data_IF_048664130866
#
_entry.id   IF_048664130866
#
_cell.length_a   1.000
_cell.length_b   1.000
_cell.length_c   1.000
_cell.angle_alpha   90.00
_cell.angle_beta   90.00
_cell.angle_gamma   90.00
#
_symmetry.space_group_name_H-M   'P 1'
#
loop_
_entity.id
_entity.type
_entity.pdbx_description
1 polymer ?
#
# COMPACT_ATOMS: atom_id res chain seq x y z
N UNK A 1 51.82 -16.47 17.45
CA UNK A 1 50.52 -15.69 16.77
C UNK A 1 50.46 -14.45 16.95
N UNK A 2 50.88 -13.56 16.21
CA UNK A 2 50.35 -12.07 16.19
C UNK A 2 49.58 -11.46 16.35
N UNK A 3 48.88 -10.52 17.32
CA UNK A 3 47.00 -9.97 17.67
C UNK A 3 46.46 -9.74 16.14
N UNK A 4 47.06 -9.74 15.05
CA UNK A 4 46.41 -9.50 13.72
C UNK A 4 45.85 -11.10 13.39
N UNK A 5 46.55 -12.19 13.81
CA UNK A 5 46.45 -13.96 13.40
C UNK A 5 45.12 -14.37 14.11
N UNK A 6 44.71 -13.76 15.62
CA UNK A 6 43.58 -13.79 16.16
C UNK A 6 42.62 -13.31 15.47
N UNK A 7 42.94 -12.19 15.80
CA UNK A 7 42.01 -11.36 15.14
C UNK A 7 40.98 -11.57 13.97
N UNK A 8 41.96 -12.19 12.83
CA UNK A 8 41.08 -12.75 11.97
C UNK A 8 40.88 -14.49 12.20
N UNK A 9 41.29 -15.32 13.04
CA UNK A 9 40.76 -15.98 13.51
C UNK A 9 39.23 -16.03 14.06
N UNK A 10 38.92 -14.97 14.81
CA UNK A 10 37.62 -14.79 15.87
C UNK A 10 36.60 -13.93 14.62
N UNK A 11 37.31 -13.25 13.89
CA UNK A 11 36.35 -12.55 12.62
C UNK A 11 35.89 -14.24 12.09
N UNK A 12 36.64 -14.80 11.57
CA UNK A 12 36.52 -15.94 10.85
C UNK A 12 35.76 -17.58 11.63
N UNK A 13 35.72 -16.90 12.64
CA UNK A 13 35.02 -18.16 14.04
C UNK A 13 33.51 -18.41 13.20
N UNK A 14 33.35 -19.49 12.62
CA UNK A 14 31.70 -19.84 12.76
C UNK A 14 30.94 -19.72 13.81
N UNK A 15 29.98 -18.83 14.21
CA UNK A 15 29.00 -18.96 14.85
C UNK A 15 28.29 -20.37 14.57
N UNK A 16 27.77 -21.05 15.37
CA UNK A 16 27.18 -22.30 15.48
C UNK A 16 26.41 -22.33 14.38
N UNK A 17 26.19 -23.41 13.54
CA UNK A 17 25.79 -23.33 12.37
C UNK A 17 24.62 -22.93 12.26
N UNK A 18 23.91 -21.65 11.60
CA UNK A 18 22.72 -21.92 11.71
C UNK A 18 21.80 -23.32 11.98
N UNK A 19 20.51 -23.60 12.13
CA UNK A 19 20.27 -24.43 12.40
C UNK A 19 19.07 -25.13 10.55
N UNK A 20 19.10 -23.73 9.76
CA UNK A 20 18.94 -23.87 8.14
C UNK A 20 19.66 -22.64 7.74
N UNK A 21 19.46 -22.95 6.14
CA UNK A 21 20.62 -22.19 5.28
C UNK A 21 19.89 -20.69 5.89
N UNK A 22 20.56 -20.13 6.03
CA UNK A 22 20.29 -18.31 6.41
C UNK A 22 21.24 -17.37 6.42
N UNK A 23 21.01 -16.23 5.28
CA UNK A 23 21.85 -14.84 4.50
C UNK A 23 21.69 -14.06 6.82
N UNK A 24 22.97 -13.84 6.60
CA UNK A 24 22.71 -13.16 7.81
C UNK A 24 23.72 -11.96 7.48
N UNK A 25 23.55 -10.67 8.03
CA UNK A 25 24.08 -9.31 7.50
C UNK A 25 25.15 -9.02 8.59
N UNK A 26 26.19 -8.96 8.32
CA UNK A 26 27.59 -8.24 8.95
C UNK A 26 28.10 -7.26 9.13
N UNK A 27 27.36 -6.34 9.89
CA UNK A 27 27.55 -4.93 9.83
C UNK A 27 29.20 -4.42 9.98
N UNK A 28 29.59 -3.90 9.48
CA UNK A 28 30.72 -2.73 9.99
C UNK A 28 30.83 -1.47 10.44
N UNK A 29 31.05 -0.86 11.82
CA UNK A 29 30.85 0.06 12.27
C UNK A 29 32.07 0.61 12.84
N UNK A 30 32.42 2.07 12.66
CA UNK A 30 33.23 2.87 13.20
C UNK A 30 33.39 2.81 14.63
N UNK A 31 32.83 2.37 15.46
CA UNK A 31 31.96 1.99 17.13
C UNK A 31 31.19 1.54 17.39
N UNK A 32 31.10 -0.39 17.50
CA UNK A 32 30.56 -1.14 17.86
C UNK A 32 30.04 -0.57 18.86
N UNK A 33 30.34 -0.53 20.36
CA UNK A 33 29.80 0.21 21.45
C UNK A 33 28.91 0.94 21.44
N UNK A 34 28.67 1.75 20.41
CA UNK A 34 27.64 2.82 20.43
C UNK A 34 27.01 2.35 19.47
N UNK A 35 27.13 1.74 18.34
CA UNK A 35 26.19 0.90 17.12
C UNK A 35 25.29 -0.27 18.10
N UNK A 36 26.02 -0.50 19.07
CA UNK A 36 24.79 -1.53 19.96
C UNK A 36 24.03 -0.94 20.64
N UNK A 37 24.54 -0.02 21.45
CA UNK A 37 23.66 0.79 22.22
C UNK A 37 22.45 1.36 21.44
N UNK A 38 23.12 1.79 20.41
CA UNK A 38 21.82 2.91 19.37
C UNK A 38 20.56 2.02 18.42
N UNK A 39 21.46 1.12 18.28
CA UNK A 39 20.37 -0.27 17.67
C UNK A 39 19.36 -0.79 19.15
N UNK A 40 20.01 -1.01 20.18
CA UNK A 40 18.77 -1.14 21.01
C UNK A 40 17.53 -0.12 21.00
N UNK A 41 18.08 1.16 21.56
CA UNK A 41 17.56 2.12 21.72
C UNK A 41 16.68 2.48 20.64
N UNK A 42 16.85 2.30 19.24
CA UNK A 42 16.28 3.23 18.17
C UNK A 42 15.16 1.86 17.36
N UNK A 43 15.83 0.78 17.68
CA UNK A 43 15.42 -0.39 16.89
C UNK A 43 15.01 -1.44 17.53
N UNK A 44 15.37 -1.59 18.96
CA UNK A 44 14.57 -2.64 19.95
C UNK A 44 15.86 -4.11 20.08
N UNK A 45 16.89 -3.62 19.42
CA UNK A 45 17.76 -4.59 18.98
C UNK A 45 18.48 -4.86 20.39
N UNK A 46 18.64 -6.33 20.68
CA UNK A 46 18.58 -7.23 21.86
C UNK A 46 20.29 -8.23 21.58
N UNK A 47 21.52 -7.77 22.43
CA UNK A 47 22.44 -8.60 22.31
C UNK A 47 21.85 -10.07 22.63
N UNK A 48 22.81 -10.79 22.06
CA UNK A 48 22.48 -12.40 21.94
C UNK A 48 23.99 -12.84 22.33
N UNK A 49 24.18 -13.16 23.96
CA UNK A 49 25.13 -13.75 24.99
C UNK A 49 26.15 -12.50 24.94
N UNK A 50 27.56 -12.50 25.41
CA UNK A 50 28.41 -11.47 25.14
C UNK A 50 28.99 -10.78 23.75
N UNK A 51 29.60 -9.82 23.64
CA UNK A 51 30.26 -9.34 22.50
C UNK A 51 31.47 -9.29 22.66
N UNK A 52 32.76 -10.09 21.68
CA UNK A 52 33.90 -10.64 21.75
C UNK A 52 34.75 -9.45 21.64
N UNK A 53 35.45 -9.09 22.83
CA UNK A 53 36.33 -8.00 22.66
C UNK A 53 37.54 -8.21 22.26
N UNK A 54 38.37 -7.40 21.83
CA UNK A 54 39.68 -7.94 21.27
C UNK A 54 40.75 -7.33 22.47
N UNK A 55 41.58 -7.81 22.32
CA UNK A 55 43.00 -6.85 23.34
C UNK A 55 43.09 -5.75 23.33
N UNK A 56 43.09 -4.80 22.19
CA UNK A 56 43.11 -3.41 21.66
C UNK A 56 41.79 -2.85 21.82
N UNK A 57 40.83 -3.43 22.80
CA UNK A 57 39.47 -2.70 23.10
C UNK A 57 38.62 -2.69 21.93
N UNK A 58 38.64 -3.04 21.33
CA UNK A 58 37.55 -3.29 19.74
C UNK A 58 37.18 -4.55 19.79
N UNK A 59 35.62 -4.42 19.38
CA UNK A 59 34.50 -5.90 19.58
C UNK A 59 34.77 -5.84 18.47
N UNK A 60 35.46 -7.15 18.38
CA UNK A 60 35.78 -8.51 17.08
C UNK A 60 34.43 -8.39 16.90
N UNK A 61 33.34 -9.16 17.35
CA UNK A 61 31.85 -9.87 16.66
C UNK A 61 31.32 -9.11 18.56
N UNK A 62 29.99 -9.33 17.57
CA UNK A 62 28.57 -9.18 18.61
C UNK A 62 27.15 -9.98 17.81
N UNK A 63 26.37 -10.83 18.79
CA UNK A 63 25.61 -10.69 17.69
C UNK A 63 23.77 -10.31 18.16
N UNK A 64 23.01 -9.59 17.40
CA UNK A 64 22.28 -8.78 17.89
C UNK A 64 20.97 -9.63 16.77
N UNK A 65 20.00 -9.73 17.91
CA UNK A 65 18.23 -9.79 17.16
C UNK A 65 17.84 -8.46 16.99
N UNK A 66 17.12 -8.85 15.86
CA UNK A 66 16.40 -6.95 15.31
C UNK A 66 15.11 -8.42 14.72
N UNK A 67 13.79 -7.28 15.23
CA UNK A 67 12.60 -7.96 14.75
C UNK A 67 12.33 -10.03 14.08
N UNK A 68 13.13 -10.42 15.14
CA UNK A 68 13.00 -11.59 14.85
C UNK A 68 14.34 -12.40 13.86
N UNK A 69 15.11 -11.36 13.28
CA UNK A 69 16.17 -11.98 12.47
C UNK A 69 17.69 -11.38 13.38
N UNK A 70 18.62 -12.45 12.53
CA UNK A 70 19.96 -12.25 13.35
C UNK A 70 20.67 -11.26 12.50
N UNK A 71 21.46 -10.73 13.16
CA UNK A 71 22.16 -9.56 12.39
C UNK A 71 23.73 -9.31 13.22
N UNK A 72 24.74 -9.72 12.84
CA UNK A 72 26.56 -9.87 13.34
C UNK A 72 26.91 -8.00 13.21
N UNK A 73 27.68 -7.65 13.98
CA UNK A 73 28.15 -6.24 13.97
C UNK A 73 29.87 -6.37 14.51
N UNK A 74 30.75 -5.49 13.94
CA UNK A 74 31.83 -5.57 14.46
C UNK A 74 32.67 -4.05 13.95
N UNK A 75 33.63 -4.00 15.40
CA UNK A 75 34.35 -2.61 14.79
C UNK A 75 34.71 -2.86 13.30
N UNK A 76 35.36 -1.54 13.05
CA UNK A 76 36.53 -1.82 11.97
C UNK A 76 37.74 -2.00 11.83
N UNK A 77 38.32 -2.37 11.17
CA UNK A 77 39.75 -3.31 10.80
C UNK A 77 40.41 -2.90 9.65
N UNK A 78 41.10 -1.66 9.59
CA UNK A 78 41.24 -1.49 8.09
C UNK A 78 42.53 -2.13 7.64
N UNK A 79 43.16 -2.42 8.55
CA UNK A 79 44.86 -3.04 8.38
C UNK A 79 44.27 -4.54 7.51
N UNK A 80 42.83 -5.35 7.61
CA UNK A 80 42.43 -6.04 6.63
C UNK A 80 41.27 -6.22 6.29
N UNK A 81 41.26 -4.67 5.48
CA UNK A 81 40.42 -4.13 4.67
C UNK A 81 38.76 -3.88 4.95
N UNK A 82 38.42 -4.23 6.55
CA UNK A 82 36.93 -3.82 6.92
C UNK A 82 37.06 -2.81 7.75
N UNK A 83 36.08 -1.99 6.59
CA UNK A 83 35.87 -0.65 7.14
C UNK A 83 34.24 -0.05 6.90
N UNK A 84 34.00 0.59 8.03
CA UNK A 84 32.31 1.57 8.24
C UNK A 84 32.45 2.01 6.90
N UNK A 85 31.02 2.14 6.46
CA UNK A 85 30.58 2.82 5.08
C UNK A 85 31.06 3.90 5.34
N UNK A 86 30.77 4.27 3.52
CA UNK A 86 31.30 5.92 3.77
C UNK A 86 30.47 6.79 3.50
N UNK A 87 30.01 8.04 4.36
CA UNK A 87 29.29 9.02 3.77
C UNK A 87 28.70 9.27 2.72
N UNK A 88 29.64 9.12 1.76
CA UNK A 88 29.44 9.27 0.28
C UNK A 88 28.51 8.39 -0.68
N UNK A 89 28.55 7.40 -0.11
CA UNK A 89 28.06 5.97 -0.74
C UNK A 89 27.60 5.01 0.09
N UNK A 90 26.41 4.70 -0.22
CA UNK A 90 25.55 3.33 0.36
C UNK A 90 25.37 2.03 -0.45
N UNK A 91 26.26 1.36 -0.51
CA UNK A 91 26.34 0.18 -1.22
C UNK A 91 25.24 -1.28 -1.08
N UNK A 92 24.85 -1.23 0.70
CA UNK A 92 23.94 -1.79 0.30
C UNK A 92 22.57 -0.95 1.41
N UNK A 93 20.92 -1.64 1.22
CA UNK A 93 20.50 -1.17 2.14
C UNK A 93 19.44 -2.18 2.61
N UNK A 94 19.46 -2.36 4.22
CA UNK A 94 18.97 -3.27 4.98
C UNK A 94 17.52 -2.88 5.15
N UNK A 95 16.23 -3.63 4.89
CA UNK A 95 14.60 -3.50 5.22
C UNK A 95 14.67 -4.24 7.11
N UNK A 96 14.17 -3.25 7.55
CA UNK A 96 13.42 -3.35 8.72
C UNK A 96 12.14 -3.40 8.96
N UNK A 97 11.44 -4.80 8.99
CA UNK A 97 10.19 -4.75 9.61
C UNK A 97 9.50 -3.65 11.20
N UNK A 98 8.89 -2.96 11.20
CA UNK A 98 9.13 -2.18 12.61
C UNK A 98 7.43 -1.66 12.85
N UNK A 99 7.28 -2.22 14.37
CA UNK A 99 5.48 -1.76 14.45
C UNK A 99 4.89 -0.61 14.32
N UNK A 100 5.89 0.69 13.90
CA UNK A 100 5.48 1.92 13.74
C UNK A 100 6.51 2.51 12.76
N UNK A 101 6.54 2.81 11.65
CA UNK A 101 7.29 3.82 11.04
C UNK A 101 7.85 5.04 11.38
N UNK A 102 6.69 5.25 11.58
CA UNK A 102 6.51 7.39 12.16
C UNK A 102 7.38 7.16 13.42
N UNK A 103 6.89 6.14 14.32
CA UNK A 103 7.63 6.38 15.71
C UNK A 103 9.00 6.11 15.84
N UNK A 104 9.40 4.89 14.71
CA UNK A 104 10.87 4.13 14.26
C UNK A 104 11.38 5.57 14.23
N UNK A 105 10.88 5.77 13.16
CA UNK A 105 12.03 7.00 12.27
C UNK A 105 12.25 8.28 13.12
N UNK A 106 11.49 8.80 13.64
CA UNK A 106 11.46 9.99 14.66
C UNK A 106 12.22 9.62 15.99
N UNK A 107 12.29 8.14 16.56
CA UNK A 107 13.31 7.61 17.47
C UNK A 107 14.90 7.86 17.26
N UNK A 108 14.78 7.28 16.01
CA UNK A 108 15.99 7.12 15.11
C UNK A 108 16.85 8.92 14.94
N UNK A 109 15.75 9.60 14.06
CA UNK A 109 16.48 11.18 13.99
C UNK A 109 16.30 11.74 15.33
N UNK A 110 16.02 11.55 16.62
CA UNK A 110 15.99 12.10 17.56
C UNK A 110 17.15 11.56 18.30
N UNK A 111 17.89 10.48 17.66
CA UNK A 111 19.16 9.96 18.43
C UNK A 111 20.63 10.20 16.94
N UNK A 112 20.52 11.22 16.24
CA UNK A 112 21.48 11.28 14.97
C UNK A 112 21.24 10.76 13.51
N UNK A 113 20.20 9.96 13.57
CA UNK A 113 19.70 9.50 12.22
C UNK A 113 19.96 10.54 11.45
N UNK A 114 20.16 10.39 10.01
CA UNK A 114 19.74 10.91 8.72
C UNK A 114 18.68 10.57 8.10
N UNK A 115 17.38 11.42 8.03
CA UNK A 115 15.94 10.95 7.34
C UNK A 115 16.54 11.34 5.66
N UNK A 116 16.49 10.28 4.86
CA UNK A 116 16.20 10.47 3.32
C UNK A 116 14.96 10.50 2.80
N UNK A 117 14.22 9.73 3.05
CA UNK A 117 12.65 9.68 2.44
C UNK A 117 11.84 9.86 4.26
N UNK A 118 11.03 10.51 4.36
CA UNK A 118 9.92 10.75 5.04
C UNK A 118 8.93 9.48 5.06
N UNK A 119 7.84 9.31 6.24
CA UNK A 119 6.91 8.69 5.48
C UNK A 119 6.24 8.55 4.62
N UNK A 120 6.19 7.53 3.85
CA UNK A 120 5.71 7.21 2.63
C UNK A 120 4.70 5.71 2.52
N UNK A 121 3.19 5.99 2.07
CA UNK A 121 2.75 4.68 1.86
C UNK A 121 2.93 4.19 0.72
N UNK A 122 3.36 2.85 0.40
CA UNK A 122 3.25 2.34 -0.51
C UNK A 122 3.34 0.66 -0.58
N UNK A 123 2.54 0.09 -1.40
CA UNK A 123 2.13 -1.66 -1.35
C UNK A 123 1.44 -1.88 0.21
N UNK A 124 0.70 -0.99 0.46
CA UNK A 124 -0.15 -1.30 1.50
C UNK A 124 0.88 -1.15 2.98
N UNK A 125 1.85 -0.89 2.70
CA UNK A 125 2.97 -0.74 3.66
C UNK A 125 3.30 0.99 4.11
N UNK A 126 3.56 1.53 5.28
CA UNK A 126 4.31 2.39 5.70
C UNK A 126 5.74 2.24 6.18
N UNK A 127 6.35 3.31 4.93
CA UNK A 127 7.37 2.94 4.76
C UNK A 127 8.67 4.13 4.50
N UNK A 128 9.51 4.17 5.22
CA UNK A 128 10.52 5.33 5.63
C UNK A 128 12.32 5.16 5.16
N UNK A 129 13.40 6.05 4.89
CA UNK A 129 14.42 5.39 4.61
C UNK A 129 15.39 6.46 5.63
N UNK A 130 16.43 5.71 6.32
CA UNK A 130 17.42 6.52 6.95
C UNK A 130 18.63 6.25 6.62
N UNK A 131 19.82 6.90 6.60
CA UNK A 131 21.42 6.35 7.50
C UNK A 131 21.43 6.72 8.87
N UNK A 132 22.16 5.20 9.57
CA UNK A 132 22.05 5.88 10.74
C UNK A 132 23.59 6.15 10.94
N UNK A 133 23.84 6.46 12.38
CA UNK A 133 25.06 7.22 12.71
C UNK A 133 26.65 6.72 12.32
N UNK A 134 26.27 5.14 11.78
CA UNK A 134 27.73 4.45 11.44
C UNK A 134 27.25 5.00 10.21
N UNK A 135 26.55 5.29 9.47
CA UNK A 135 26.35 5.10 7.48
C UNK A 135 25.41 3.38 7.22
N UNK A 136 24.96 3.30 7.79
CA UNK A 136 24.01 2.02 7.24
C UNK A 136 22.96 2.72 6.83
N UNK A 137 22.43 2.04 5.56
CA UNK A 137 21.05 2.88 5.03
C UNK A 137 20.08 1.71 5.52
N UNK A 138 19.39 2.10 5.92
CA UNK A 138 18.04 1.44 6.83
C UNK A 138 16.44 1.80 5.79
N UNK A 139 15.61 1.21 5.70
CA UNK A 139 14.38 1.08 4.79
C UNK A 139 13.50 0.24 5.96
N UNK A 140 12.68 1.35 6.45
CA UNK A 140 11.61 0.99 7.40
C UNK A 140 10.48 0.26 6.97
N UNK A 141 10.00 -0.72 7.31
CA UNK A 141 8.14 -0.75 6.65
C UNK A 141 7.59 -1.46 8.15
N UNK A 142 6.28 -1.49 7.91
CA UNK A 142 5.59 -0.93 9.33
C UNK A 142 4.10 -0.99 8.54
N UNK A 143 3.48 -1.90 9.62
CA UNK A 143 1.88 -1.48 9.38
C UNK A 143 1.40 0.00 8.98
N UNK A 144 0.41 0.36 8.04
CA UNK A 144 -0.20 1.48 8.22
C UNK A 144 -1.07 1.70 9.97
N UNK A 145 -0.48 1.97 10.29
CA UNK A 145 -1.25 1.95 12.10
C UNK A 145 -0.33 2.96 12.92
N UNK A 146 -1.75 3.82 13.24
CA UNK A 146 -1.66 4.75 14.85
C UNK A 146 -1.32 6.17 14.18
N UNK A 147 -1.60 6.98 12.98
CA UNK A 147 -1.89 7.74 12.42
C UNK A 147 -2.73 8.12 11.84
N UNK A 148 -4.18 8.51 12.29
CA UNK A 148 -5.35 8.20 11.26
C UNK A 148 -5.28 9.55 10.11
N UNK A 149 -4.42 9.40 8.90
CA UNK A 149 -3.85 9.90 8.12
C UNK A 149 -5.44 10.83 7.83
N UNK A 150 -6.15 11.45 7.79
CA UNK A 150 -7.57 12.25 7.44
C UNK A 150 -7.57 11.95 5.83
N UNK A 151 -8.93 11.69 5.58
CA UNK A 151 -9.28 11.19 4.06
C UNK A 151 -8.75 12.94 3.49
N UNK A 152 -8.07 12.17 2.26
CA UNK A 152 -7.99 13.40 1.29
C UNK A 152 -9.09 14.04 0.34
N UNK A 153 -8.85 15.17 0.13
CA UNK A 153 -9.30 15.87 -1.25
C UNK A 153 -9.30 14.63 -2.24
N UNK A 154 -10.01 14.25 -2.99
CA UNK A 154 -10.22 13.29 -4.00
C UNK A 154 -9.86 11.59 -4.07
N UNK A 155 -9.61 11.30 -2.55
CA UNK A 155 -9.80 9.70 -2.22
C UNK A 155 -10.92 9.60 -2.39
N UNK A 156 -11.24 8.15 -2.21
CA UNK A 156 -12.04 7.38 -2.34
C UNK A 156 -13.17 6.94 -0.86
N UNK A 157 -13.92 7.44 -0.16
CA UNK A 157 -14.26 7.35 1.19
C UNK A 157 -15.45 6.50 1.22
N UNK A 158 -16.13 5.79 0.28
CA UNK A 158 -17.50 4.72 -0.32
C UNK A 158 -17.40 4.23 -1.97
N UNK A 159 -17.80 3.04 -1.77
CA UNK A 159 -17.86 2.25 -2.98
C UNK A 159 -19.20 1.67 -3.12
N UNK A 160 -20.15 1.44 -4.28
CA UNK A 160 -21.12 0.45 -4.47
C UNK A 160 -20.87 0.00 -5.32
N UNK A 161 -21.51 -1.07 -5.82
CA UNK A 161 -21.88 -2.22 -6.86
C UNK A 161 -23.01 -1.54 -7.06
N UNK A 162 -23.47 -0.92 -8.25
CA UNK A 162 -24.37 -0.63 -8.91
C UNK A 162 -24.89 -1.94 -10.10
N UNK A 163 -26.30 -2.33 -9.80
CA UNK A 163 -26.40 -4.18 -10.21
C UNK A 163 -27.70 -3.84 -10.20
N UNK A 164 -28.85 -4.67 -11.20
CA UNK A 164 -30.34 -4.74 -11.53
C UNK A 164 -30.45 -5.83 -10.25
N UNK A 165 -29.58 -6.70 -10.18
CA UNK A 165 -30.29 -7.24 -8.57
C UNK A 165 -29.39 -7.29 -7.72
N UNK A 166 -29.18 -6.54 -6.54
CA UNK A 166 -28.63 -6.47 -5.17
C UNK A 166 -28.41 -7.86 -4.75
N UNK A 167 -29.42 -8.71 -4.68
CA UNK A 167 -29.12 -9.72 -3.73
C UNK A 167 -29.12 -10.75 -5.06
N UNK A 168 -28.78 -10.80 -5.64
CA UNK A 168 -27.93 -11.96 -6.83
C UNK A 168 -26.43 -11.79 -6.67
N UNK A 169 -26.40 -9.81 -7.03
CA UNK A 169 -25.10 -9.65 -6.55
C UNK A 169 -24.25 -10.04 -5.53
N UNK A 170 -24.75 -9.85 -4.03
CA UNK A 170 -24.52 -10.34 -2.86
C UNK A 170 -24.23 -12.23 -2.98
N UNK A 171 -25.28 -12.83 -3.30
CA UNK A 171 -24.80 -13.96 -3.31
C UNK A 171 -23.74 -14.30 -4.40
N UNK A 172 -23.31 -13.73 -5.14
CA UNK A 172 -22.43 -14.13 -6.54
C UNK A 172 -21.02 -13.67 -5.51
N UNK A 173 -20.61 -12.11 -5.28
CA UNK A 173 -19.94 -12.11 -4.70
C UNK A 173 -19.03 -12.00 -3.04
N UNK A 174 -20.50 -12.77 -2.45
CA UNK A 174 -20.79 -13.70 -1.19
C UNK A 174 -19.48 -15.02 -1.57
N UNK A 175 -19.96 -15.61 -2.63
CA UNK A 175 -19.35 -17.16 -2.85
C UNK A 175 -17.75 -17.20 -3.43
N UNK A 176 -17.49 -15.50 -4.30
CA UNK A 176 -16.51 -15.66 -4.93
C UNK A 176 -15.24 -14.78 -3.96
N UNK A 177 -15.92 -13.67 -3.28
CA UNK A 177 -15.12 -12.92 -2.31
C UNK A 177 -15.12 -13.52 -0.69
N UNK A 178 -15.96 -14.21 -0.61
CA UNK A 178 -16.08 -14.15 0.50
C UNK A 178 -17.05 -13.34 1.84
N UNK A 179 -18.36 -12.41 1.00
CA UNK A 179 -18.42 -11.18 1.30
C UNK A 179 -19.80 -11.45 2.16
N UNK A 180 -19.65 -10.91 3.45
CA UNK A 180 -21.17 -10.67 3.90
C UNK A 180 -22.15 -9.42 3.78
N UNK A 181 -23.28 -10.05 3.07
CA UNK A 181 -23.83 -8.61 2.91
C UNK A 181 -25.39 -8.48 3.38
N UNK A 182 -25.27 -7.58 4.30
CA UNK A 182 -26.64 -7.15 5.20
C UNK A 182 -27.31 -6.21 4.14
N UNK A 183 -28.65 -6.68 4.02
CA UNK A 183 -29.66 -6.44 3.23
C UNK A 183 -30.70 -5.05 3.96
N UNK A 184 -30.67 -5.03 5.27
CA UNK A 184 -31.09 -3.85 5.74
C UNK A 184 -30.33 -2.85 5.82
N UNK A 185 -29.39 -2.59 5.65
CA UNK A 185 -27.91 -1.60 5.50
C UNK A 185 -27.60 -1.42 4.13
N UNK A 186 -27.79 -2.52 3.13
CA UNK A 186 -26.93 -2.46 1.79
C UNK A 186 -25.60 -2.69 1.79
N UNK A 187 -24.93 -3.02 3.13
CA UNK A 187 -23.53 -2.92 2.64
C UNK A 187 -22.84 -4.29 3.02
N UNK A 188 -21.63 -4.63 2.75
CA UNK A 188 -20.89 -5.76 3.15
C UNK A 188 -20.25 -4.76 4.14
N UNK A 189 -20.17 -6.10 5.27
CA UNK A 189 -19.80 -6.19 7.01
C UNK A 189 -18.72 -6.72 6.97
N UNK A 190 -17.86 -7.41 6.42
CA UNK A 190 -16.50 -8.08 6.74
C UNK A 190 -15.42 -7.79 6.07
N UNK A 191 -15.65 -6.70 5.79
CA UNK A 191 -14.54 -5.21 4.67
C UNK A 191 -14.15 -4.44 5.91
N UNK A 192 -12.54 -3.77 5.60
CA UNK A 192 -12.64 -2.96 6.17
C UNK A 192 -12.63 -1.91 5.51
N UNK A 193 -13.07 -1.49 4.26
CA UNK A 193 -13.42 -0.49 3.48
C UNK A 193 -14.85 -0.46 3.56
N UNK A 194 -15.14 0.64 2.70
CA UNK A 194 -16.88 1.31 2.86
C UNK A 194 -17.42 0.93 1.88
N UNK A 195 -18.37 -0.55 1.65
CA UNK A 195 -18.74 -1.18 0.21
C UNK A 195 -20.22 -1.47 -0.11
N UNK A 196 -21.01 -1.17 -0.08
CA UNK A 196 -22.41 -1.21 -0.59
C UNK A 196 -22.89 -2.04 -1.65
N UNK A 197 -23.84 -2.74 -2.19
CA UNK A 197 -24.05 -3.19 -3.28
C UNK A 197 -26.00 -2.72 -3.31
N UNK A 198 -25.93 -1.88 -4.15
CA UNK A 198 -27.55 -1.41 -4.67
C UNK A 198 -28.20 -2.17 -6.08
N UNK A 199 -29.48 -2.07 -5.55
CA UNK A 199 -30.49 -2.20 -6.71
C UNK A 199 -30.54 -0.99 -8.03
N UNK A 200 -29.79 -0.93 -9.06
CA UNK A 200 -30.24 -0.10 -9.79
C UNK A 200 -30.46 -0.06 -11.44
N UNK A 201 -31.65 0.33 -11.52
CA UNK A 201 -32.03 -0.52 -13.29
C UNK A 201 -30.98 0.29 -14.17
N UNK A 202 -30.29 -0.87 -14.92
CA UNK A 202 -29.66 -0.74 -15.96
C UNK A 202 -28.36 0.10 -15.93
N UNK A 203 -27.79 -0.43 -14.71
CA UNK A 203 -26.42 -0.18 -14.44
C UNK A 203 -25.39 -1.00 -13.68
N UNK A 204 -24.11 -1.83 -13.72
CA UNK A 204 -23.24 -2.55 -14.29
C UNK A 204 -22.25 -1.84 -13.99
N UNK A 205 -21.81 -1.35 -13.12
CA UNK A 205 -21.07 -0.93 -12.63
C UNK A 205 -20.67 -0.49 -10.98
N UNK A 206 -19.17 -0.45 -10.58
CA UNK A 206 -18.84 0.63 -9.64
C UNK A 206 -18.90 1.80 -9.15
N UNK A 207 -19.84 2.22 -8.80
CA UNK A 207 -19.95 3.69 -8.00
C UNK A 207 -19.33 4.09 -7.34
N UNK A 208 -18.77 5.55 -7.48
CA UNK A 208 -17.24 5.92 -6.43
C UNK A 208 -18.06 6.72 -5.47
N UNK A 209 -18.05 7.39 -4.00
CA UNK A 209 -17.93 8.27 -3.62
C UNK A 209 -16.59 9.27 -3.32
N UNK A 210 -16.09 10.35 -3.66
CA UNK A 210 -15.18 10.88 -3.34
C UNK A 210 -15.12 12.37 -2.33
N UNK A 211 -13.91 12.22 -1.80
CA UNK A 211 -14.10 13.07 -0.15
C UNK A 211 -13.48 14.15 -1.11
N UNK A 212 -14.33 15.94 -0.82
CA UNK A 212 -13.96 16.94 -1.13
C UNK A 212 -14.00 17.60 0.42
N UNK A 213 -13.22 18.78 -0.11
CA UNK A 213 -13.19 20.00 0.89
C UNK A 213 -14.62 20.68 1.17
N UNK A 214 -14.46 20.88 -0.13
CA UNK A 214 -15.71 21.97 -0.05
C UNK A 214 -16.77 21.54 -1.36
N UNK A 215 -18.44 21.23 -1.06
CA UNK A 215 -19.42 20.87 -1.60
C UNK A 215 -19.64 22.01 -2.82
N UNK A 216 -19.51 22.89 -2.20
CA UNK A 216 -20.39 24.63 -3.29
C UNK A 216 -19.01 24.60 -4.28
N UNK A 217 -17.65 24.25 -4.10
CA UNK A 217 -16.41 24.77 -5.10
C UNK A 217 -16.58 23.42 -6.22
N UNK A 218 -17.46 22.03 -5.26
CA UNK A 218 -16.98 20.99 -5.95
C UNK A 218 -18.25 21.28 -6.95
N UNK A 219 -19.76 21.46 -6.86
CA UNK A 219 -20.71 21.50 -7.54
C UNK A 219 -20.08 22.50 -8.89
N UNK A 220 -19.86 23.93 -7.99
CA UNK A 220 -18.96 24.60 -9.49
C UNK A 220 -18.26 24.13 -10.42
N UNK A 221 -17.24 23.39 -9.91
CA UNK A 221 -16.07 22.54 -11.04
C UNK A 221 -17.05 21.56 -11.46
N UNK A 222 -17.90 20.85 -11.27
CA UNK A 222 -18.45 19.91 -11.84
C UNK A 222 -19.30 20.57 -12.93
N UNK A 223 -20.32 21.35 -12.55
CA UNK A 223 -21.09 22.25 -13.67
C UNK A 223 -20.23 23.13 -14.92
N UNK A 224 -19.05 23.38 -14.21
CA UNK A 224 -18.26 24.26 -15.30
C UNK A 224 -17.34 23.31 -16.15
N UNK A 225 -17.47 21.99 -15.42
CA UNK A 225 -16.52 21.09 -16.38
C UNK A 225 -17.75 20.09 -17.79
N UNK A 226 -19.07 20.27 -17.56
CA UNK A 226 -20.40 19.93 -17.95
C UNK A 226 -20.58 18.99 -17.58
N UNK A 227 -20.27 18.88 -16.13
CA UNK A 227 -21.20 17.78 -15.49
C UNK A 227 -22.47 18.00 -14.84
N UNK A 228 -23.04 17.06 -14.26
CA UNK A 228 -24.61 17.78 -13.49
C UNK A 228 -24.30 17.06 -11.92
N UNK A 229 -24.83 17.76 -10.99
CA UNK A 229 -24.92 17.78 -9.81
C UNK A 229 -26.58 17.40 -9.40
N UNK A 230 -26.87 16.62 -8.24
CA UNK A 230 -27.92 16.67 -7.44
C UNK A 230 -27.78 17.50 -6.09
N UNK A 231 -28.89 17.40 -5.33
CA UNK A 231 -28.97 18.20 -4.15
C UNK A 231 -28.55 17.27 -3.51
N UNK A 232 -28.07 18.31 -2.02
CA UNK A 232 -26.66 17.83 -0.92
C UNK A 232 -27.90 16.76 -0.46
N UNK A 233 -27.66 15.72 0.20
CA UNK A 233 -28.41 14.76 1.12
C UNK A 233 -27.46 14.49 2.41
N UNK A 234 -28.22 14.73 3.65
CA UNK A 234 -27.03 14.43 5.00
C UNK A 234 -27.12 13.27 4.98
N UNK A 235 -25.80 12.79 5.64
CA UNK A 235 -26.13 11.26 6.01
C UNK A 235 -25.17 11.53 7.37
N UNK A 236 -25.02 10.09 8.43
CA UNK A 236 -24.20 10.37 9.43
C UNK A 236 -23.03 10.23 9.53
N UNK A 237 -22.19 10.06 7.78
CA UNK A 237 -20.83 10.24 7.63
C UNK A 237 -20.43 11.50 7.10
N UNK A 238 -21.55 12.58 6.88
CA UNK A 238 -21.32 13.63 6.18
C UNK A 238 -22.11 13.95 5.15
N UNK A 239 -22.41 15.50 4.54
CA UNK A 239 -23.40 15.64 3.56
C UNK A 239 -22.42 15.37 2.09
N UNK A 240 -23.23 14.38 1.90
CA UNK A 240 -22.99 13.98 -0.14
C UNK A 240 -23.71 14.55 -0.96
N UNK A 241 -23.26 14.76 -2.22
CA UNK A 241 -24.11 15.32 -3.24
C UNK A 241 -23.61 14.09 -4.77
N UNK A 242 -25.05 13.30 -5.14
CA UNK A 242 -24.97 13.21 -6.29
C UNK A 242 -24.24 13.51 -7.98
N UNK A 243 -23.42 13.18 -8.32
CA UNK A 243 -22.97 13.63 -9.69
C UNK A 243 -22.80 12.66 -11.22
N UNK A 244 -22.96 13.23 -11.70
CA UNK A 244 -22.34 12.55 -13.47
C UNK A 244 -22.00 13.56 -14.48
N UNK A 245 -20.39 12.57 -14.66
CA UNK A 245 -19.49 13.09 -15.50
C UNK A 245 -20.18 13.93 -17.40
N UNK A 246 -19.19 14.35 -17.58
CA UNK A 246 -19.86 14.51 -19.21
C UNK A 246 -19.68 13.28 -20.12
N UNK A 247 -18.65 12.04 -19.55
CA UNK A 247 -18.95 10.45 -20.44
C UNK A 247 -20.34 9.93 -19.97
N UNK A 248 -21.04 10.52 -18.82
CA UNK A 248 -22.11 9.70 -18.30
C UNK A 248 -21.92 8.56 -17.13
N UNK A 249 -20.52 8.83 -16.44
CA UNK A 249 -20.53 7.93 -14.88
C UNK A 249 -21.14 9.16 -14.29
N UNK A 250 -21.74 8.32 -13.26
CA UNK A 250 -22.01 8.55 -11.67
C UNK A 250 -21.01 8.37 -10.85
N UNK A 251 -20.94 9.13 -10.27
CA UNK A 251 -20.40 8.95 -9.03
C UNK A 251 -21.31 10.47 -7.84
N UNK A 252 -20.06 10.45 -6.58
CA UNK A 252 -20.78 10.96 -5.95
C UNK A 252 -19.69 11.69 -5.08
N UNK A 253 -19.40 13.41 -4.45
CA UNK A 253 -18.60 13.61 -3.50
C UNK A 253 -19.09 13.82 -2.33
N UNK A 254 -18.11 13.95 -1.07
CA UNK A 254 -18.97 14.13 0.00
C UNK A 254 -18.13 14.92 0.74
N UNK A 255 -18.38 15.56 1.55
CA UNK A 255 -17.86 16.59 3.22
C UNK A 255 -17.36 15.55 4.13
N UNK A 256 -16.22 14.63 4.06
CA UNK A 256 -15.61 13.92 5.42
C UNK A 256 -16.03 14.16 6.53
N UNK A 257 -15.67 13.91 7.61
CA UNK A 257 -15.67 14.45 8.97
C UNK A 257 -14.42 14.87 9.18
N UNK A 258 -13.79 15.67 10.17
CA UNK A 258 -12.61 15.78 10.36
C UNK A 258 -11.42 14.62 10.85
N UNK A 259 -11.91 13.54 11.22
CA UNK A 259 -11.49 12.59 11.98
C UNK A 259 -11.58 11.64 10.91
N UNK A 260 -11.98 11.41 9.88
CA UNK A 260 -12.16 10.59 9.04
C UNK A 260 -11.50 9.70 8.42
N UNK A 261 -10.61 8.45 8.15
CA UNK A 261 -9.39 8.09 8.53
C UNK A 261 -9.88 7.58 6.38
N UNK A 262 -8.48 7.94 6.29
CA UNK A 262 -7.78 7.79 4.86
C UNK A 262 -8.06 6.10 4.55
N UNK A 263 -8.58 5.96 3.33
CA UNK A 263 -8.45 4.43 2.88
C UNK A 263 -6.77 3.94 2.69
N UNK A 264 -6.72 2.82 2.82
CA UNK A 264 -5.77 2.32 2.47
C UNK A 264 -5.60 2.25 0.94
N UNK A 265 -4.17 1.96 0.71
CA UNK A 265 -3.73 2.76 -0.64
C UNK A 265 -4.24 0.98 -2.04
N UNK A 266 -3.68 0.05 -0.71
CA UNK A 266 -4.89 -0.95 -2.07
C UNK A 266 -5.73 -1.37 -0.47
N UNK A 267 -6.31 -2.77 -0.92
CA UNK A 267 -7.14 -3.85 -0.35
C UNK A 267 -6.11 -4.38 0.45
N UNK A 268 -6.55 -4.33 2.13
CA UNK A 268 -5.73 -4.92 2.98
C UNK A 268 -6.11 -6.38 2.94
N UNK A 269 -6.63 -6.79 2.73
CA UNK A 269 -7.34 -8.31 2.39
C UNK A 269 -8.34 -9.07 1.46
N UNK A 270 -8.74 -9.98 1.19
CA UNK A 270 -9.28 -11.20 0.32
C UNK A 270 -10.88 -9.92 0.57
N UNK A 271 -11.49 -9.70 -0.87
CA UNK A 271 -12.59 -8.95 -0.87
C UNK A 271 -12.49 -8.05 -0.53
N UNK A 272 -11.19 -7.06 -0.35
CA UNK A 272 -11.39 -5.57 -0.67
C UNK A 272 -10.77 -4.72 -2.12
N UNK A 273 -11.39 -3.58 -1.89
CA UNK A 273 -10.88 -2.96 -3.41
C UNK A 273 -9.97 -2.70 -3.46
N UNK A 274 -8.79 -3.09 -4.01
CA UNK A 274 -7.43 -2.61 -4.54
C UNK A 274 -7.17 -1.61 -5.62
N UNK A 275 -7.72 -1.50 -6.53
CA UNK A 275 -7.85 -0.80 -7.99
C UNK A 275 -9.02 0.03 -8.53
N UNK A 276 -8.77 0.84 -8.78
CA UNK A 276 -10.21 1.70 -9.57
C UNK A 276 -9.68 2.04 -11.06
N UNK A 277 -10.27 1.30 -12.16
CA UNK A 277 -9.79 1.16 -13.62
C UNK A 277 -11.37 2.15 -14.01
N UNK A 278 -11.12 2.95 -14.84
CA UNK A 278 -11.78 4.36 -15.54
C UNK A 278 -11.72 3.98 -16.84
N UNK A 279 -12.83 2.44 -17.79
CA UNK A 279 -13.07 2.76 -18.84
C UNK A 279 -13.83 3.72 -19.79
N UNK A 280 -13.20 4.65 -20.12
CA UNK A 280 -14.02 5.85 -20.76
C UNK A 280 -13.81 6.14 -22.64
N UNK A 281 -14.36 6.49 -22.84
CA UNK A 281 -14.39 6.88 -24.63
C UNK A 281 -12.85 7.81 -24.79
N UNK A 282 -13.05 9.10 -24.11
CA UNK A 282 -12.09 10.12 -24.58
C UNK A 282 -11.49 10.59 -22.39
N UNK A 283 -9.90 9.89 -22.49
CA UNK A 283 -9.04 9.93 -21.91
C UNK A 283 -8.93 11.14 -21.38
N UNK A 284 -8.64 11.87 -22.61
CA UNK A 284 -8.31 13.44 -22.03
C UNK A 284 -9.13 14.26 -21.68
N UNK A 285 -10.57 13.97 -21.88
CA UNK A 285 -11.29 14.41 -21.37
C UNK A 285 -12.04 14.22 -20.10
N UNK A 286 -11.92 13.47 -19.73
CA UNK A 286 -11.66 12.34 -18.40
C UNK A 286 -11.15 13.27 -17.72
N UNK A 287 -9.38 12.75 -18.02
CA UNK A 287 -8.34 13.84 -17.19
C UNK A 287 -8.54 15.55 -16.46
N UNK A 288 -9.28 16.16 -17.64
CA UNK A 288 -9.68 17.42 -17.69
C UNK A 288 -10.61 17.59 -16.68
N UNK A 289 -11.54 16.98 -16.32
CA UNK A 289 -12.28 17.16 -15.66
C UNK A 289 -12.49 16.35 -14.69
N UNK A 290 -11.33 15.44 -14.01
CA UNK A 290 -11.06 14.99 -12.49
C UNK A 290 -10.09 15.61 -12.22
N UNK A 291 -9.45 16.69 -13.23
CA UNK A 291 -8.02 17.29 -12.47
C UNK A 291 -8.83 18.34 -12.07
N UNK A 292 -10.18 18.87 -12.16
CA UNK A 292 -10.64 20.36 -12.31
C UNK A 292 -11.03 20.07 -10.77
N UNK A 293 -12.16 19.04 -10.91
CA UNK A 293 -12.99 18.49 -9.47
C UNK A 293 -12.14 17.52 -8.43
N UNK A 294 -11.50 16.98 -8.77
CA UNK A 294 -10.59 16.31 -7.74
C UNK A 294 -9.32 16.41 -7.13
N UNK A 295 -8.95 17.10 -8.24
CA UNK A 295 -7.62 17.74 -8.08
C UNK A 295 -6.36 16.80 -8.57
N UNK A 296 -7.19 15.57 -9.22
CA UNK A 296 -6.35 14.84 -9.54
C UNK A 296 -4.98 15.22 -10.76
N UNK A 297 -4.19 14.36 -10.54
CA UNK A 297 -2.71 14.36 -11.53
C UNK A 297 -2.73 13.35 -11.81
N UNK A 298 -2.19 13.51 -13.45
CA UNK A 298 -2.07 11.82 -13.92
C UNK A 298 -0.48 11.60 -14.69
N UNK A 299 -0.04 10.04 -14.22
CA UNK A 299 1.03 9.93 -15.29
C UNK A 299 0.49 8.86 -15.87
N UNK A 300 1.49 8.41 -17.26
CA UNK A 300 1.37 7.55 -18.11
C UNK A 300 1.30 6.23 -17.59
N UNK A 301 0.29 5.77 -17.91
CA UNK A 301 0.23 3.92 -17.64
C UNK A 301 1.24 3.23 -18.03
N UNK A 302 0.74 1.53 -18.26
CA UNK A 302 1.22 1.18 -18.60
C UNK A 302 0.75 0.23 -20.09
N UNK A 303 -0.33 0.70 -20.39
CA UNK A 303 -1.01 0.49 -21.95
C UNK A 303 -1.17 1.55 -22.40
N UNK A 304 -1.58 1.50 -23.70
CA UNK A 304 -1.98 2.86 -24.64
C UNK A 304 -2.84 3.61 -24.18
N UNK A 305 -2.66 4.65 -24.33
CA UNK A 305 -4.16 5.97 -23.64
C UNK A 305 -4.66 5.55 -22.22
N UNK A 306 -3.80 5.04 -21.62
CA UNK A 306 -3.41 4.25 -20.14
C UNK A 306 -2.84 5.62 -18.89
N UNK A 307 -3.42 5.75 -17.74
CA UNK A 307 -3.21 7.39 -17.25
C UNK A 307 -3.31 6.33 -15.96
N UNK A 308 -2.47 6.73 -15.10
CA UNK A 308 -2.66 6.38 -13.52
C UNK A 308 -2.85 7.84 -12.77
N UNK A 309 -3.89 7.48 -12.00
CA UNK A 309 -4.06 9.28 -10.96
C UNK A 309 -3.09 8.51 -9.93
N UNK A 310 -2.16 9.71 -9.72
CA UNK A 310 -1.30 9.88 -8.83
C UNK A 310 -1.76 10.06 -7.31
N UNK A 311 -1.82 9.54 -6.45
CA UNK A 311 -1.64 9.60 -4.97
C UNK A 311 -3.44 9.59 -4.39
N UNK A 312 -4.07 9.37 -5.17
CA UNK A 312 -5.17 8.71 -5.06
C UNK A 312 -4.98 7.17 -3.71
N UNK A 313 -6.69 7.26 -3.48
CA UNK A 313 -6.51 6.03 -2.15
C UNK A 313 -8.04 5.38 -2.30
N UNK A 314 -8.50 4.46 -2.45
CA UNK A 314 -7.13 3.17 -3.36
C UNK A 314 -6.74 3.95 -4.62
N UNK A 315 -5.41 3.19 -5.26
CA UNK A 315 -4.80 3.14 -5.90
C UNK A 315 -6.03 3.14 -7.42
N UNK A 316 -5.91 4.01 -8.68
CA UNK A 316 -7.06 4.46 -10.08
C UNK A 316 -6.42 4.53 -11.11
N UNK A 317 -6.82 4.40 -11.74
CA UNK A 317 -6.14 4.58 -13.62
C UNK A 317 -7.36 4.95 -14.64
N UNK A 318 -6.66 5.77 -15.61
CA UNK A 318 -7.94 5.57 -16.68
C UNK A 318 -7.52 4.84 -18.07
N UNK A 319 -8.28 4.27 -18.75
CA UNK A 319 -8.02 3.40 -20.32
C UNK A 319 -8.63 4.51 -21.22
N UNK A 320 -8.46 5.17 -21.77
CA UNK A 320 -9.32 5.35 -23.19
C UNK A 320 -9.10 4.49 -24.19
N UNK A 321 -10.22 5.03 -25.16
CA UNK A 321 -10.83 4.16 -26.30
C UNK A 321 -11.98 3.59 -26.31
N UNK A 322 -12.34 3.24 -25.24
CA UNK A 322 -13.66 1.96 -24.64
C UNK A 322 -14.77 2.65 -25.22
N UNK A 323 -15.64 2.02 -25.98
CA UNK A 323 -17.13 2.01 -26.25
C UNK A 323 -18.23 3.29 -25.73
N UNK A 324 -18.02 2.97 -23.80
CA UNK A 324 -18.66 3.11 -23.22
C UNK A 324 -17.91 3.61 -22.05
N UNK A 325 -18.30 4.29 -20.95
CA UNK A 325 -17.71 5.13 -19.77
C UNK A 325 -18.27 3.87 -18.51
N UNK A 326 -17.79 2.96 -18.38
CA UNK A 326 -17.99 2.25 -17.27
C UNK A 326 -16.47 2.66 -15.98
N UNK A 327 -16.69 2.56 -14.66
CA UNK A 327 -15.76 1.98 -13.39
C UNK A 327 -15.61 0.62 -13.24
N UNK A 328 -14.51 0.10 -13.38
CA UNK A 328 -14.44 -1.81 -13.34
C UNK A 328 -13.70 -1.25 -12.17
N UNK A 329 -13.67 -2.19 -10.65
CA UNK A 329 -13.12 -2.51 -9.39
C UNK A 329 -12.33 -3.78 -10.11
N UNK A 330 -10.55 -3.38 -9.13
CA UNK A 330 -10.25 -5.14 -8.91
C UNK A 330 -10.42 -5.58 -7.38
N UNK A 331 -10.56 -6.46 -6.83
CA UNK A 331 -11.00 -6.83 -5.66
C UNK A 331 -9.87 -7.78 -5.14
N UNK A 332 -8.99 -7.52 -4.19
CA UNK A 332 -8.19 -8.42 -3.59
C UNK A 332 -8.65 -9.56 -3.47
N UNK A 333 -8.08 -10.98 -3.87
CA UNK A 333 -7.79 -12.16 -3.33
C UNK A 333 -6.86 -12.93 -2.55
N UNK A 334 -7.16 -14.06 -2.24
CA UNK A 334 -5.51 -14.89 -1.68
C UNK A 334 -4.94 -15.57 -2.64
N UNK A 335 -5.81 -16.04 -3.18
CA UNK A 335 -5.32 -17.23 -4.24
C UNK A 335 -6.04 -17.12 -5.25
N UNK A 336 -5.66 -16.80 -6.45
CA UNK A 336 -6.48 -16.60 -7.86
C UNK A 336 -6.87 -17.54 -8.65
N UNK A 337 -6.64 -18.60 -8.60
CA UNK A 337 -6.79 -19.90 -9.53
C UNK A 337 -8.10 -20.29 -8.63
N UNK A 338 -8.13 -20.17 -7.31
CA UNK A 338 -9.34 -20.59 -6.47
C UNK A 338 -10.83 -19.84 -6.74
N UNK A 339 -9.83 -18.24 -6.66
CA UNK A 339 -11.34 -17.43 -6.56
C UNK A 339 -11.42 -17.50 -8.60
N UNK A 340 -10.89 -17.48 -9.43
CA UNK A 340 -11.32 -17.84 -11.01
C UNK A 340 -12.09 -19.13 -11.03
N UNK A 341 -12.43 -20.42 -10.34
CA UNK A 341 -12.81 -21.29 -10.20
C UNK A 341 -14.42 -21.18 -9.35
N UNK A 342 -14.01 -20.18 -8.59
CA UNK A 342 -15.90 -19.73 -7.99
C UNK A 342 -16.79 -18.83 -8.73
N UNK A 343 -15.59 -17.89 -9.19
CA UNK A 343 -16.61 -17.35 -10.19
C UNK A 343 -17.57 -18.19 -11.55
N UNK A 344 -16.67 -18.78 -11.91
CA UNK A 344 -17.31 -20.16 -12.85
C UNK A 344 -18.43 -20.75 -12.17
N UNK A 345 -18.36 -21.22 -11.11
CA UNK A 345 -19.42 -21.96 -10.09
C UNK A 345 -20.44 -20.98 -9.59
N UNK A 346 -20.07 -19.41 -9.99
CA UNK A 346 -21.18 -18.93 -9.34
C UNK A 346 -21.95 -18.36 -10.44
N UNK A 347 -21.98 -18.64 -11.56
CA UNK A 347 -22.72 -18.49 -13.40
C UNK A 347 -21.59 -17.22 -13.34
N UNK A 348 -20.37 -16.67 -13.18
CA UNK A 348 -20.01 -15.48 -14.03
C UNK A 348 -19.12 -16.22 -15.19
N UNK A 349 -18.43 -14.92 -15.72
CA UNK A 349 -17.13 -15.65 -17.06
C UNK A 349 -16.02 -14.83 -16.68
N UNK A 350 -14.88 -15.98 -17.11
CA UNK A 350 -13.57 -15.40 -16.89
C UNK A 350 -13.39 -15.09 -18.35
N UNK A 351 -13.14 -13.68 -18.64
CA UNK A 351 -13.20 -12.83 -19.88
C UNK A 351 -11.42 -13.07 -19.93
N UNK A 352 -10.00 -12.90 -19.01
CA UNK A 352 -8.89 -13.22 -19.23
C UNK A 352 -8.56 -14.13 -18.30
N UNK A 353 -7.85 -15.12 -18.24
CA UNK A 353 -7.31 -16.28 -17.54
C UNK A 353 -6.29 -15.56 -16.44
N UNK A 354 -6.16 -16.01 -15.20
CA UNK A 354 -4.50 -15.31 -14.15
C UNK A 354 -3.66 -15.28 -14.86
N UNK A 355 -3.01 -14.03 -15.13
CA UNK A 355 -1.85 -13.88 -15.44
C UNK A 355 -0.86 -12.89 -14.76
N UNK A 356 0.70 -13.39 -15.07
CA UNK A 356 1.58 -12.39 -14.24
C UNK A 356 2.03 -11.28 -14.79
N UNK A 357 2.01 -10.03 -13.54
CA UNK A 357 1.56 -8.46 -13.65
C UNK A 357 3.04 -8.10 -13.09
N UNK A 358 3.39 -6.92 -13.44
CA UNK A 358 4.37 -6.55 -12.75
C UNK A 358 3.89 -6.09 -11.10
N UNK A 359 3.14 -6.14 -10.70
CA UNK A 359 2.29 -5.94 -9.44
C UNK A 359 1.65 -7.16 -8.55
N UNK A 360 1.79 -8.20 -9.41
CA UNK A 360 1.21 -9.86 -8.88
C UNK A 360 0.69 -10.35 -9.97
N UNK A 361 -0.31 -11.19 -9.43
CA UNK A 361 -1.12 -11.85 -11.02
C UNK A 361 -2.51 -11.38 -10.91
N UNK A 362 -3.43 -11.35 -12.28
CA UNK A 362 -4.41 -10.43 -11.95
C UNK A 362 -5.71 -11.87 -13.18
N UNK A 363 -6.42 -11.41 -13.25
CA UNK A 363 -7.87 -12.08 -14.00
C UNK A 363 -8.67 -10.94 -14.54
N UNK A 364 -9.56 -11.00 -16.01
CA UNK A 364 -10.52 -10.37 -15.85
C UNK A 364 -11.97 -10.90 -15.88
N UNK A 365 -13.21 -10.80 -15.07
CA UNK A 365 -14.05 -11.29 -15.02
C UNK A 365 -15.18 -10.92 -14.96
N UNK A 366 -16.18 -11.00 -15.32
CA UNK A 366 -17.98 -10.58 -14.93
C UNK A 366 -18.31 -11.44 -14.26
N UNK A 367 -19.59 -10.55 -13.52
CA UNK A 367 -20.35 -11.66 -12.29
C UNK A 367 -21.60 -12.05 -13.60
N UNK A 368 -22.29 -12.76 -12.87
CA UNK A 368 -23.35 -13.74 -13.49
C UNK A 368 -24.54 -12.62 -14.04
N UNK A 369 -24.24 -11.07 -13.38
CA UNK A 369 -25.32 -10.28 -14.17
C UNK A 369 -24.13 -9.46 -15.25
N UNK A 370 -23.21 -9.80 -15.95
CA UNK A 370 -22.54 -8.77 -16.78
C UNK A 370 -21.49 -7.52 -16.60
N UNK A 371 -21.31 -7.64 -15.06
CA UNK A 371 -21.01 -6.54 -14.59
C UNK A 371 -19.35 -6.81 -14.38
N UNK A 372 -18.04 -5.94 -15.15
CA UNK A 372 -16.66 -6.43 -15.03
C UNK A 372 -16.26 -6.17 -13.83
N UNK A 373 -14.98 -7.23 -13.79
CA UNK A 373 -14.42 -7.43 -12.42
C UNK A 373 -12.68 -7.51 -12.81
N UNK A 374 -11.76 -6.95 -11.86
CA UNK A 374 -10.83 -7.81 -11.85
C UNK A 374 -10.71 -8.68 -10.47
N UNK A 375 -9.88 -9.68 -10.45
CA UNK A 375 -9.56 -10.10 -9.55
C UNK A 375 -8.13 -9.81 -9.03
N UNK A 376 -7.40 -9.48 -7.98
CA UNK A 376 -5.49 -9.54 -7.86
C UNK A 376 -5.17 -10.25 -6.71
N UNK A 377 -4.23 -10.27 -7.36
CA UNK A 377 -2.98 -11.34 -5.78
C UNK A 377 -1.73 -11.01 -6.03
N UNK A 378 -1.44 -10.05 -4.69
CA UNK A 378 -0.24 -9.54 -4.90
C UNK A 378 0.74 -10.03 -3.67
#
# INVERSE_FOLDING_TARGET
MTGTDAAIAELNRPAAAPSSAALLPYLTVADARSAIEWYGDVFGAEVVGQPVEMDDGRIGHAELTMAGATVYLADEYPEIGLRAPSPQAVSVSLMLAVASTDETLERARRNGAHVQREPYEDYGARNAALIDPFGHRWMLTGPVTGVSIPIRHGDVGFVAVWTPDAQRAAAFYGQVLGWVYDPATQRVTNTGQRIGIYTVAGKNTLFCCYAVTDLDGARESITAGGGTVDEVTEFDFGSVMGAKDPSGLDFAVFRPRPDEPRPSLNGDGPGELSYITYQVPDSAAFRAFYSRVLFWTFEPGRIDDGWAVVGSHPMAGAAGGNPEAVTVPMWTVADIDEAVARVREAGGTVIEEPSQQSYGRSALCTDDQGARFYLGEF
#
